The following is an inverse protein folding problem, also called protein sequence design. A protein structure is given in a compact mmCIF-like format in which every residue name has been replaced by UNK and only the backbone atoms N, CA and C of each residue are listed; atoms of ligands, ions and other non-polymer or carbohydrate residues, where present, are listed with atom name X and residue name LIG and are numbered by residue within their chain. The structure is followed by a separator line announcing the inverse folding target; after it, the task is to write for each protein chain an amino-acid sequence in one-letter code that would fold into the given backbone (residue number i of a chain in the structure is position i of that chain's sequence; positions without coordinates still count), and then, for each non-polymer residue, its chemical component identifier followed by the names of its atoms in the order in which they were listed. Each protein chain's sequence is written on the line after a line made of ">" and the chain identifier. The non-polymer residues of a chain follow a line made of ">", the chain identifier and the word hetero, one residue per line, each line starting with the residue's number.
data_IF_068945074915
#
_entry.id   IF_068945074915
#
_cell.length_a   1.000
_cell.length_b   1.000
_cell.length_c   1.000
_cell.angle_alpha   90.00
_cell.angle_beta   90.00
_cell.angle_gamma   90.00
#
_symmetry.space_group_name_H-M   'P 1'
#
loop_
_entity.id
_entity.type
_entity.pdbx_description
1 polymer ?
#
# COMPACT_ATOMS: atom_id res chain seq x y z
N UNK A 1 16.31 8.10 10.66
CA UNK A 1 15.15 7.43 11.52
C UNK A 1 14.16 8.88 11.76
N UNK A 2 12.87 8.47 11.51
CA UNK A 2 12.49 9.90 11.71
C UNK A 2 10.94 9.25 12.41
N UNK A 3 10.37 10.04 13.31
CA UNK A 3 8.78 9.47 13.33
C UNK A 3 7.52 10.16 12.61
N UNK A 4 6.40 9.27 12.50
CA UNK A 4 5.11 10.27 11.22
C UNK A 4 4.61 9.41 12.87
N UNK A 5 2.71 10.35 12.18
CA UNK A 5 2.03 10.08 12.97
C UNK A 5 0.91 9.42 12.38
N UNK A 6 0.58 8.06 12.04
CA UNK A 6 -1.02 8.02 11.84
C UNK A 6 -1.81 8.35 12.95
N UNK A 7 -3.18 8.77 11.89
CA UNK A 7 -4.39 9.24 12.90
C UNK A 7 -4.09 10.17 13.71
N UNK A 8 -3.12 10.74 13.76
CA UNK A 8 -2.34 12.15 14.46
C UNK A 8 -1.77 11.62 15.80
N UNK A 9 -1.95 10.48 16.19
CA UNK A 9 -1.51 9.80 17.72
C UNK A 9 -1.17 8.44 17.60
N UNK A 10 -1.53 7.77 16.15
CA UNK A 10 -0.17 6.31 16.44
C UNK A 10 0.98 6.31 15.62
N UNK A 11 1.89 6.18 16.51
CA UNK A 11 3.40 6.42 15.59
C UNK A 11 3.99 4.98 15.03
N UNK A 12 4.68 5.98 13.94
CA UNK A 12 5.06 4.82 13.22
C UNK A 12 6.87 5.39 12.65
N UNK A 13 7.48 4.32 13.34
CA UNK A 13 8.89 4.55 12.95
C UNK A 13 9.57 4.02 11.89
N UNK A 14 10.09 5.51 10.70
CA UNK A 14 10.30 5.92 9.56
C UNK A 14 12.07 5.31 9.20
N UNK A 15 12.83 4.29 8.97
CA UNK A 15 13.94 3.96 9.01
C UNK A 15 14.82 3.85 7.26
N UNK A 16 15.61 4.84 6.97
CA UNK A 16 15.91 5.15 5.74
C UNK A 16 16.83 3.91 5.33
N UNK A 17 17.09 2.72 4.95
CA UNK A 17 17.97 1.68 4.98
C UNK A 17 18.16 0.89 3.67
N UNK A 18 19.52 0.48 3.19
CA UNK A 18 19.17 -0.49 1.71
C UNK A 18 19.89 -1.65 1.91
N UNK A 19 20.35 -1.63 3.84
CA UNK A 19 20.77 -3.20 4.03
C UNK A 19 19.68 -4.22 4.43
N UNK A 20 17.92 -3.56 4.95
CA UNK A 20 17.17 -4.16 5.63
C UNK A 20 15.86 -4.44 5.27
N UNK A 21 16.39 -4.24 3.39
CA UNK A 21 14.78 -3.96 2.61
C UNK A 21 15.48 -4.89 1.63
N UNK A 22 14.42 -6.34 1.44
CA UNK A 22 14.72 -7.13 -0.31
C UNK A 22 15.14 -6.34 -1.18
N UNK A 23 16.05 -7.55 -1.92
CA UNK A 23 16.29 -6.26 -2.96
C UNK A 23 15.41 -6.00 -4.53
N UNK A 24 14.28 -6.38 -4.30
CA UNK A 24 13.31 -5.80 -4.69
C UNK A 24 12.14 -4.93 -4.54
N UNK A 25 12.34 -4.82 -3.70
CA UNK A 25 11.58 -3.68 -2.80
C UNK A 25 12.39 -2.43 -2.76
N UNK A 26 11.72 -0.77 -2.65
CA UNK A 26 12.00 -0.12 -2.36
C UNK A 26 11.44 0.82 -1.05
N UNK A 27 10.51 -0.26 -0.50
CA UNK A 27 9.78 -0.22 0.69
C UNK A 27 9.55 -1.33 1.69
N UNK A 28 9.14 -1.32 2.53
CA UNK A 28 8.56 -2.61 3.56
C UNK A 28 8.04 -1.87 4.98
N UNK A 29 6.81 -2.54 4.82
CA UNK A 29 5.61 -2.10 5.89
C UNK A 29 5.66 -3.37 6.87
N UNK A 30 6.60 -3.10 8.12
CA UNK A 30 6.48 -4.11 9.47
C UNK A 30 5.28 -3.63 10.17
N UNK A 31 4.02 -2.95 9.81
CA UNK A 31 3.27 -2.53 10.93
C UNK A 31 3.93 -1.31 11.26
N UNK A 32 4.09 -1.13 12.75
CA UNK A 32 4.29 0.40 13.03
C UNK A 32 6.11 1.11 12.89
N UNK A 33 6.73 0.14 12.05
CA UNK A 33 8.03 0.36 11.58
C UNK A 33 7.80 0.30 10.24
N UNK A 34 8.22 1.23 9.59
CA UNK A 34 8.83 1.18 8.07
C UNK A 34 9.90 1.53 7.40
N UNK A 35 10.55 0.63 6.71
CA UNK A 35 11.91 0.36 5.94
C UNK A 35 11.37 1.01 5.01
N UNK A 36 12.62 2.00 4.11
CA UNK A 36 12.42 2.84 2.84
C UNK A 36 13.98 2.93 2.51
N UNK A 37 13.62 2.82 1.17
CA UNK A 37 15.12 3.14 0.36
C UNK A 37 15.57 4.48 0.58
N UNK A 38 17.12 4.77 0.77
CA UNK A 38 17.37 6.44 0.74
C UNK A 38 16.47 7.16 -0.25
N UNK A 39 16.66 6.45 -1.79
CA UNK A 39 16.30 6.63 -2.96
C UNK A 39 14.67 6.98 -3.20
N UNK A 40 14.06 6.44 -2.13
CA UNK A 40 12.59 6.62 -2.33
C UNK A 40 11.67 7.87 -2.39
N UNK A 41 11.08 7.68 -3.52
CA UNK A 41 10.15 8.66 -3.85
C UNK A 41 9.11 9.06 -2.63
N UNK A 42 8.81 9.97 -2.11
CA UNK A 42 7.78 10.83 -1.23
C UNK A 42 6.81 9.87 -1.27
N UNK A 43 6.11 10.23 -2.52
CA UNK A 43 4.93 9.16 -3.17
C UNK A 43 4.43 7.86 -2.32
N UNK A 44 5.64 6.47 -2.31
CA UNK A 44 5.75 5.46 -1.77
C UNK A 44 5.86 5.49 -0.26
N UNK A 45 6.44 6.43 0.29
CA UNK A 45 6.01 6.99 2.24
C UNK A 45 4.79 6.87 2.12
N UNK A 46 4.06 7.14 1.23
CA UNK A 46 2.37 7.17 1.87
C UNK A 46 1.86 6.20 1.45
N UNK A 47 1.95 5.59 0.44
CA UNK A 47 1.86 4.51 0.54
C UNK A 47 1.86 3.47 1.60
N UNK A 48 3.67 3.46 2.31
CA UNK A 48 3.92 2.59 3.37
C UNK A 48 2.72 3.30 4.61
N UNK A 49 3.24 4.24 4.60
CA UNK A 49 1.88 5.23 5.82
C UNK A 49 0.53 4.22 6.00
N UNK A 50 -0.18 4.18 4.03
CA UNK A 50 -1.72 3.48 4.50
C UNK A 50 -1.09 2.35 4.89
N UNK A 51 -0.19 1.46 4.52
CA UNK A 51 -0.37 0.20 5.48
C UNK A 51 -0.20 0.47 6.83
N UNK A 52 0.30 0.74 7.61
CA UNK A 52 0.47 1.26 8.83
C UNK A 52 -0.84 1.48 9.12
N UNK A 53 -1.43 2.73 8.81
CA UNK A 53 -3.10 3.02 8.88
C UNK A 53 -4.29 1.28 8.91
N UNK A 54 -3.57 0.70 7.74
CA UNK A 54 -4.40 -0.75 7.63
C UNK A 54 -4.59 -1.84 8.71
N UNK A 55 -2.85 -1.91 9.00
CA UNK A 55 -2.31 -2.63 10.29
C UNK A 55 -3.47 -2.37 11.76
N UNK A 56 -3.08 -0.89 11.92
CA UNK A 56 -3.75 -0.15 13.05
C UNK A 56 -5.24 -0.18 12.90
N UNK A 57 -5.66 -0.13 12.09
CA UNK A 57 -7.27 -0.16 11.65
C UNK A 57 -7.99 -2.03 12.12
N UNK A 58 -6.76 -2.54 11.65
CA UNK A 58 -6.89 -3.97 11.61
C UNK A 58 -6.58 -4.60 13.07
N UNK A 59 -6.01 -4.20 13.92
CA UNK A 59 -5.62 -4.85 15.43
C UNK A 59 -4.33 -5.65 15.23
N UNK A 60 -3.60 -5.48 14.02
CA UNK A 60 -2.25 -6.05 13.62
C UNK A 60 -2.68 -7.49 13.05
N UNK A 61 -4.04 -7.41 12.86
CA UNK A 61 -4.46 -8.86 11.88
C UNK A 61 -4.13 -8.47 10.33
N UNK A 62 -3.89 -7.66 9.69
CA UNK A 62 -3.51 -7.23 8.26
C UNK A 62 -2.92 -8.19 7.70
N UNK A 63 -1.49 -8.48 8.25
CA UNK A 63 -1.03 -9.46 7.09
C UNK A 63 -1.51 -10.69 7.33
N UNK A 64 -2.41 -11.23 8.19
CA UNK A 64 -3.10 -12.80 8.30
C UNK A 64 -3.75 -12.77 7.56
N UNK A 65 -5.07 -11.77 7.41
CA UNK A 65 -6.34 -11.59 6.47
C UNK A 65 -5.33 -11.12 4.86
N UNK A 66 -4.40 -10.60 4.70
CA UNK A 66 -3.60 -10.26 3.26
C UNK A 66 -3.53 -11.24 2.64
N UNK A 67 -2.87 -12.21 3.34
CA UNK A 67 -2.34 -14.07 2.98
C UNK A 67 -3.57 -15.01 2.92
N UNK A 68 -4.85 -14.81 3.75
CA UNK A 68 -6.13 -15.47 3.08
C UNK A 68 -6.51 -14.96 2.52
N UNK A 69 -7.07 -13.80 2.05
CA UNK A 69 -7.83 -13.32 0.65
C UNK A 69 -7.30 -12.49 -0.28
N UNK A 70 -7.33 -12.92 -1.27
CA UNK A 70 -7.00 -11.86 -2.47
C UNK A 70 -7.94 -10.57 -3.00
N UNK A 71 -9.56 -10.40 -2.33
CA UNK A 71 -10.25 -9.45 -2.12
C UNK A 71 -9.62 -8.23 -1.30
N UNK A 72 -9.19 -8.48 0.22
CA UNK A 72 -8.85 -7.92 1.19
C UNK A 72 -7.54 -7.46 0.68
N UNK A 73 -6.70 -8.25 -0.04
CA UNK A 73 -5.44 -8.09 -0.80
C UNK A 73 -5.45 -6.08 -1.70
N UNK A 74 -6.60 -6.98 -2.59
CA UNK A 74 -6.67 -5.66 -3.71
C UNK A 74 -7.33 -4.51 -3.29
N UNK A 75 -8.10 -4.81 -1.92
CA UNK A 75 -8.74 -3.59 -1.36
C UNK A 75 -7.69 -2.34 -0.85
N UNK A 76 -6.72 -3.26 -0.04
CA UNK A 76 -5.52 -2.65 1.14
C UNK A 76 -4.10 -1.99 -0.36
N UNK A 77 -4.18 -3.08 -0.86
CA UNK A 77 -3.00 -2.44 -1.95
C UNK A 77 -3.80 -1.04 -2.72
N UNK A 78 -5.02 -1.71 -3.30
CA UNK A 78 -5.55 -0.37 -4.22
C UNK A 78 -6.11 0.84 -3.41
N UNK A 79 -6.14 1.08 -1.97
CA UNK A 79 -6.55 1.58 -0.85
C UNK A 79 -4.52 3.16 -0.89
N UNK A 80 -3.43 2.13 -0.89
CA UNK A 80 -2.27 2.31 -0.62
C UNK A 80 -1.75 3.22 -2.46
N UNK A 81 -2.48 2.56 -3.53
CA UNK A 81 -2.15 2.81 -4.38
C UNK A 81 -2.57 4.31 -5.26
N UNK A 82 -4.20 4.17 -4.12
CA UNK A 82 -4.90 5.75 -4.41
C UNK A 82 -4.17 6.46 -3.51
N UNK A 83 -3.42 6.66 -2.47
CA UNK A 83 -3.05 7.58 -1.76
C UNK A 83 -1.62 8.18 -2.81
N UNK A 84 -0.91 6.69 -2.92
CA UNK A 84 0.63 7.30 -3.74
C UNK A 84 0.32 8.15 -4.85
N UNK A 85 -0.97 7.64 -5.74
CA UNK A 85 -1.50 8.49 -7.09
C UNK A 85 -1.66 9.82 -6.73
N UNK A 86 -1.95 10.38 -5.56
CA UNK A 86 -3.09 11.73 -4.94
C UNK A 86 -1.31 12.42 -4.52
N UNK A 87 -0.37 11.55 -4.42
CA UNK A 87 0.92 12.06 -3.76
C UNK A 87 1.75 12.48 -5.05
N UNK A 88 1.17 11.77 -6.37
CA UNK A 88 1.78 12.43 -7.72
C UNK A 88 2.88 11.33 -8.58
N UNK A 89 2.35 9.90 -7.93
CA UNK A 89 2.99 8.99 -9.24
C UNK A 89 1.89 8.67 -10.25
N UNK A 90 2.77 8.19 -11.45
CA UNK A 90 1.94 7.82 -12.59
C UNK A 90 0.74 6.18 -12.28
N UNK A 91 -0.85 6.64 -12.04
CA UNK A 91 -1.58 5.67 -12.39
C UNK A 91 -1.22 4.49 -13.09
N UNK A 92 -1.06 4.97 -14.41
CA UNK A 92 -0.47 3.75 -15.44
C UNK A 92 0.80 2.66 -14.87
N UNK A 93 1.47 3.24 -14.26
CA UNK A 93 2.63 2.52 -14.10
C UNK A 93 2.53 1.61 -12.32
N UNK A 94 1.05 2.94 -11.64
CA UNK A 94 0.79 1.84 -10.16
C UNK A 94 -0.19 0.54 -10.58
N UNK A 95 -1.22 1.12 -11.37
CA UNK A 95 -2.09 -0.28 -12.17
C UNK A 95 -1.24 -1.50 -12.62
N UNK A 96 -0.61 -1.40 -13.34
CA UNK A 96 0.38 -2.08 -13.71
C UNK A 96 1.27 -3.08 -12.49
N UNK A 97 1.72 -2.03 -11.55
CA UNK A 97 2.60 -3.15 -10.52
C UNK A 97 1.19 -3.49 -10.00
N UNK A 98 -0.25 -3.39 -9.42
CA UNK A 98 -1.25 -3.87 -8.78
C UNK A 98 -1.12 -5.16 -9.62
N UNK A 99 -2.06 -5.00 -10.96
CA UNK A 99 -1.67 -6.26 -11.31
C UNK A 99 -1.00 -7.70 -11.34
N UNK A 100 0.41 -7.20 -11.45
CA UNK A 100 1.40 -8.19 -11.49
C UNK A 100 2.32 -8.79 -10.45
N UNK A 101 2.13 -7.91 -9.63
CA UNK A 101 2.99 -8.01 -8.39
C UNK A 101 2.06 -8.79 -7.53
N UNK A 102 1.38 -9.05 -7.15
CA UNK A 102 0.22 -9.37 -6.42
C UNK A 102 -0.49 -10.51 -6.25
N UNK A 103 -0.23 -11.35 -7.39
CA UNK A 103 -0.96 -12.24 -7.61
C UNK A 103 -2.34 -12.56 -7.40
N UNK A 104 -3.28 -11.01 -8.01
CA UNK A 104 -4.38 -10.79 -7.78
C UNK A 104 -5.50 -11.47 -9.03
N UNK A 105 -4.60 -11.95 -10.27
CA UNK A 105 -5.51 -12.28 -11.64
C UNK A 105 -6.15 -11.22 -11.68
N UNK A 106 -6.11 -9.99 -11.86
CA UNK A 106 -6.63 -8.92 -12.89
C UNK A 106 -6.48 -8.34 -13.44
N UNK A 107 -6.81 -8.00 -14.71
CA UNK A 107 -6.23 -7.30 -15.68
C UNK A 107 -5.67 -5.56 -15.11
N UNK A 108 -4.69 -4.96 -16.19
CA UNK A 108 -4.44 -3.21 -15.55
C UNK A 108 -5.50 -2.27 -15.52
N UNK A 109 -6.84 -2.96 -16.57
CA UNK A 109 -7.76 -2.14 -16.76
C UNK A 109 -8.47 -2.20 -15.03
N UNK A 110 -8.54 -3.43 -14.77
CA UNK A 110 -9.51 -3.57 -13.33
C UNK A 110 -8.28 -3.30 -12.39
N UNK A 111 -7.37 -3.27 -12.38
CA UNK A 111 -6.21 -2.46 -11.22
C UNK A 111 -6.51 -0.81 -11.52
N UNK A 112 -6.42 -0.28 -12.73
CA UNK A 112 -7.13 0.85 -12.52
C UNK A 112 -8.38 1.51 -11.82
N UNK A 113 -9.19 0.35 -12.42
CA UNK A 113 -10.62 1.33 -11.43
C UNK A 113 -10.43 0.49 -10.30
N UNK A 114 -9.77 -0.20 -9.63
CA UNK A 114 -9.81 -0.16 -7.94
C UNK A 114 -9.25 0.83 -7.69
N UNK A 115 -7.81 1.36 -7.80
CA UNK A 115 -7.21 2.36 -7.45
C UNK A 115 -8.22 3.96 -7.96
N UNK A 116 -8.78 3.77 -8.70
CA UNK A 116 -9.50 5.32 -8.96
C UNK A 116 -11.14 5.13 -8.18
N UNK A 117 -11.47 4.34 -7.86
CA UNK A 117 -12.55 4.09 -6.72
C UNK A 117 -12.22 3.79 -5.24
N UNK A 118 -11.08 3.47 -5.15
CA UNK A 118 -10.56 3.90 -3.92
C UNK A 118 -10.09 5.36 -3.49
N UNK A 119 -9.80 5.98 -4.47
CA UNK A 119 -9.73 7.17 -4.37
C UNK A 119 -10.98 8.27 -3.80
N UNK A 120 -11.84 7.75 -4.57
CA UNK A 120 -12.75 8.38 -4.57
C UNK A 120 -13.70 7.85 -3.49
N UNK A 121 -13.77 7.17 -2.83
CA UNK A 121 -14.10 6.54 -1.36
C UNK A 121 -15.29 5.61 -1.64
N UNK A 122 -15.52 5.36 -3.25
CA UNK A 122 -16.15 4.07 -3.95
C UNK A 122 -16.10 2.86 -3.23
N UNK A 123 -16.26 2.32 -1.83
CA UNK A 123 -15.76 1.44 -1.29
C UNK A 123 -17.20 -0.03 -1.56
N UNK A 124 -16.43 -0.96 -2.53
CA UNK A 124 -17.12 -2.16 -2.13
C UNK A 124 -17.56 -2.91 -3.23
N UNK A 125 -17.09 -2.43 -4.66
CA UNK A 125 -17.75 -3.21 -6.49
C UNK A 125 -16.37 -3.93 -6.82
N UNK A 126 -15.73 -4.46 -6.45
CA UNK A 126 -15.03 -5.31 -7.30
C UNK A 126 -14.33 -6.65 -6.79
N UNK A 127 -15.26 -7.80 -7.56
CA UNK A 127 -15.10 -9.32 -7.34
C UNK A 127 -16.49 -10.08 -6.90
N UNK A 128 -17.46 -9.55 -7.90
CA UNK A 128 -18.09 -11.39 -8.98
C UNK A 128 -17.37 -11.16 -10.30
N UNK A 129 -16.83 -12.42 -10.22
CA UNK A 129 -16.70 -12.94 -11.84
C UNK A 129 -16.05 -14.41 -10.94
#
# INVERSE_FOLDING_TARGET
>A
MSWRFVYRVLPVLVIRTDRLIPARFQGYNLGPVILLRPTARAALLEHELTHSRQVYRTLFLMGAIYYLSKRWRLRWEAEAYAVQWKAGDSLANLSTFLANNYHLGISVSEAQRAILGAALGLAGGFGEA
#
